data_IF_572187541864
#
_entry.id   IF_572187541864
#
_cell.length_a   1.000
_cell.length_b   1.000
_cell.length_c   1.000
_cell.angle_alpha   90.00
_cell.angle_beta   90.00
_cell.angle_gamma   90.00
#
_symmetry.space_group_name_H-M   'P 1'
#
loop_
_entity.id
_entity.type
_entity.pdbx_description
1 polymer ?
#
# COMPACT_ATOMS: atom_id res chain seq x y z
N UNK A 1 -24.30 2.39 -8.91
CA UNK A 1 -23.32 1.59 -9.74
C UNK A 1 -22.14 2.21 -8.91
N UNK A 2 -21.74 3.55 -9.12
CA UNK A 2 -20.24 3.85 -9.04
C UNK A 2 -19.58 3.76 -7.48
N UNK A 3 -20.00 3.59 -6.62
CA UNK A 3 -19.26 2.63 -5.15
C UNK A 3 -18.80 1.75 -5.74
N UNK A 4 -19.30 0.46 -6.62
CA UNK A 4 -18.75 -0.64 -6.70
C UNK A 4 -17.30 -0.80 -7.35
N UNK A 5 -17.69 0.44 -8.75
CA UNK A 5 -16.63 0.36 -9.75
C UNK A 5 -15.50 1.28 -8.98
N UNK A 6 -15.37 2.09 -8.01
CA UNK A 6 -14.53 2.74 -7.39
C UNK A 6 -13.97 1.83 -6.33
N UNK A 7 -14.75 0.67 -5.39
CA UNK A 7 -14.32 -0.37 -4.55
C UNK A 7 -13.15 -1.62 -5.34
N UNK A 8 -13.52 -1.48 -6.51
CA UNK A 8 -12.70 -2.35 -7.39
C UNK A 8 -11.75 -1.68 -7.56
N UNK A 9 -11.48 -0.21 -8.53
CA UNK A 9 -10.08 0.39 -8.61
C UNK A 9 -8.73 0.31 -7.07
N UNK A 10 -9.97 0.17 -6.26
CA UNK A 10 -8.68 0.44 -4.50
C UNK A 10 -8.44 -0.78 -4.20
N UNK A 11 -9.86 -1.82 -4.65
CA UNK A 11 -9.17 -3.67 -3.80
C UNK A 11 -8.60 -4.42 -4.42
N UNK A 12 -8.42 -3.86 -5.94
CA UNK A 12 -8.07 -5.06 -7.00
C UNK A 12 -9.19 -5.96 -6.90
N UNK A 13 -8.91 -7.15 -7.43
CA UNK A 13 -9.59 -8.72 -7.70
C UNK A 13 -10.42 -8.57 -6.64
N UNK A 14 -11.62 -9.24 -6.65
CA UNK A 14 -12.47 -10.36 -5.41
C UNK A 14 -11.35 -11.16 -5.23
N UNK A 15 -10.80 -10.70 -3.97
CA UNK A 15 -9.66 -11.93 -3.39
C UNK A 15 -11.12 -13.22 -1.90
N UNK A 16 -10.81 -13.71 -1.38
CA UNK A 16 -10.79 -14.19 -0.31
C UNK A 16 -11.96 -13.95 0.84
N UNK A 17 -11.61 -12.42 0.78
CA UNK A 17 -12.54 -11.94 1.53
C UNK A 17 -13.96 -11.11 1.49
N UNK A 18 -13.45 -10.43 0.03
CA UNK A 18 -14.58 -9.89 -0.48
C UNK A 18 -15.51 -10.46 -0.97
N UNK A 19 -15.20 -11.55 -1.92
CA UNK A 19 -16.19 -12.33 -2.29
C UNK A 19 -15.45 -13.39 -3.03
N UNK A 20 -14.96 -14.76 -2.33
CA UNK A 20 -14.95 -15.98 -2.40
C UNK A 20 -14.54 -16.78 -1.43
N UNK A 21 -15.19 -17.13 -0.34
CA UNK A 21 -15.10 -17.92 0.34
C UNK A 21 -16.42 -19.27 0.31
N UNK A 22 -15.92 -20.10 -0.08
CA UNK A 22 -17.12 -21.19 -0.69
C UNK A 22 -17.71 -21.56 0.70
N UNK A 23 -17.58 -21.59 1.90
CA UNK A 23 -18.27 -21.47 3.05
C UNK A 23 -19.13 -20.16 3.47
N UNK A 24 -20.50 -20.04 3.50
CA UNK A 24 -21.20 -19.29 3.91
C UNK A 24 -20.67 -18.18 5.56
N UNK A 25 -20.13 -19.27 5.97
CA UNK A 25 -20.10 -18.20 7.00
C UNK A 25 -19.15 -17.09 7.05
N UNK A 26 -18.00 -17.24 6.28
CA UNK A 26 -16.85 -16.31 6.35
C UNK A 26 -17.33 -14.92 5.25
N UNK A 27 -18.33 -15.29 4.46
CA UNK A 27 -19.00 -14.31 3.59
C UNK A 27 -20.39 -13.82 4.12
N UNK A 28 -20.47 -14.38 5.36
CA UNK A 28 -21.86 -13.67 6.29
C UNK A 28 -20.75 -12.58 7.71
N UNK A 29 -19.96 -12.89 7.87
CA UNK A 29 -18.77 -12.34 8.59
C UNK A 29 -18.20 -11.16 8.05
N UNK A 30 -18.24 -10.68 6.68
CA UNK A 30 -17.79 -9.33 6.05
C UNK A 30 -18.93 -9.12 5.58
N UNK A 31 -19.77 -9.60 5.21
CA UNK A 31 -21.07 -8.83 5.03
C UNK A 31 -21.83 -8.35 6.50
N UNK A 32 -21.60 -8.95 7.37
CA UNK A 32 -22.08 -8.19 8.81
C UNK A 32 -20.86 -6.61 9.19
N UNK A 33 -20.00 -6.50 8.84
CA UNK A 33 -18.81 -5.64 8.80
C UNK A 33 -18.81 -4.95 7.53
N UNK A 34 -19.53 -5.40 6.54
CA UNK A 34 -19.58 -4.18 4.85
C UNK A 34 -19.88 -2.62 5.29
N UNK A 35 -21.11 -2.42 6.26
CA UNK A 35 -21.65 -1.10 6.22
C UNK A 35 -20.74 -0.55 7.01
N UNK A 36 -20.08 -1.43 7.96
CA UNK A 36 -18.58 -0.32 8.78
C UNK A 36 -17.64 0.12 7.84
N UNK A 37 -17.36 -0.65 6.48
CA UNK A 37 -15.98 -0.88 6.36
C UNK A 37 -16.73 0.43 5.21
N UNK A 38 -17.57 0.14 4.57
CA UNK A 38 -18.31 1.41 3.56
C UNK A 38 -18.49 2.57 4.01
N UNK A 39 -18.82 2.93 5.21
CA UNK A 39 -19.34 3.79 6.17
C UNK A 39 -17.88 5.09 6.25
N UNK A 40 -16.83 4.34 6.50
CA UNK A 40 -15.84 4.77 7.03
C UNK A 40 -14.43 4.44 5.55
N UNK A 41 -14.69 4.06 4.42
CA UNK A 41 -13.97 3.90 3.42
C UNK A 41 -14.02 4.99 2.53
N UNK A 42 -12.55 5.98 2.49
CA UNK A 42 -12.37 6.59 1.86
C UNK A 42 -12.26 8.13 2.28
N UNK A 43 -12.54 7.75 3.85
CA UNK A 43 -13.18 8.83 4.40
C UNK A 43 -12.81 10.47 4.06
N UNK A 44 -11.92 10.91 3.64
CA UNK A 44 -11.83 11.82 2.68
C UNK A 44 -10.38 11.88 1.92
N UNK A 45 -10.05 12.58 0.80
CA UNK A 45 -8.72 13.02 0.31
C UNK A 45 -8.70 14.24 -0.96
N UNK A 46 -7.96 15.27 -1.06
CA UNK A 46 -8.03 16.03 -1.81
C UNK A 46 -8.35 15.93 -3.31
N UNK A 47 -8.69 16.56 -4.04
CA UNK A 47 -8.56 16.65 -5.81
C UNK A 47 -7.22 16.24 -6.15
N UNK A 48 -6.11 17.30 -5.30
CA UNK A 48 -4.80 17.28 -5.25
C UNK A 48 -3.91 16.17 -5.03
N UNK A 49 -4.38 15.35 -4.21
CA UNK A 49 -3.66 13.95 -3.32
C UNK A 49 -3.76 12.96 -5.35
N UNK A 50 -5.40 13.22 -5.91
CA UNK A 50 -6.16 12.12 -6.62
C UNK A 50 -4.93 12.02 -7.87
N UNK A 51 -4.70 13.75 -8.30
CA UNK A 51 -4.08 14.40 -9.39
C UNK A 51 -2.36 13.88 -8.82
N UNK A 52 -2.26 13.89 -8.05
CA UNK A 52 -0.50 13.49 -7.75
C UNK A 52 -1.00 12.11 -8.06
N UNK A 53 -1.53 11.09 -7.54
CA UNK A 53 -1.63 9.73 -7.76
C UNK A 53 -1.41 9.72 -9.34
N UNK A 54 -2.37 10.16 -10.16
CA UNK A 54 -2.66 10.09 -11.82
C UNK A 54 -1.30 10.64 -12.78
N UNK A 55 -0.19 11.77 -11.77
CA UNK A 55 0.77 11.86 -12.19
C UNK A 55 2.01 10.52 -11.95
N UNK A 56 2.48 10.37 -10.82
CA UNK A 56 2.68 8.91 -10.59
C UNK A 56 2.34 7.61 -11.84
N UNK A 57 1.27 7.41 -11.99
CA UNK A 57 0.83 6.82 -13.15
C UNK A 57 1.28 6.67 -14.44
N UNK A 58 1.45 7.97 -14.33
CA UNK A 58 1.97 8.26 -15.58
C UNK A 58 3.43 8.48 -16.04
N UNK A 59 3.96 8.55 -15.13
CA UNK A 59 5.37 8.85 -15.05
C UNK A 59 6.56 7.67 -14.46
N UNK A 60 7.68 7.28 -14.92
CA UNK A 60 8.29 5.97 -14.93
C UNK A 60 9.23 6.43 -13.40
N UNK A 61 8.18 6.75 -12.31
CA UNK A 61 8.76 7.37 -11.31
C UNK A 61 8.46 8.12 -10.32
N UNK A 62 8.47 8.10 -8.84
CA UNK A 62 7.71 9.31 -7.64
C UNK A 62 8.16 10.36 -7.86
N UNK A 63 7.70 11.10 -7.68
CA UNK A 63 8.37 13.01 -8.18
C UNK A 63 7.37 13.26 -6.88
N UNK A 64 7.75 15.01 -6.42
CA UNK A 64 6.56 15.82 -5.76
C UNK A 64 5.77 16.39 -6.99
N UNK A 65 4.53 16.92 -6.37
CA UNK A 65 3.36 17.12 -7.39
C UNK A 65 4.12 18.13 -7.88
N UNK A 66 4.02 17.73 -9.66
CA UNK A 66 4.05 18.69 -10.98
C UNK A 66 2.32 19.89 -11.09
N UNK A 67 2.93 20.92 -10.98
CA UNK A 67 2.02 22.31 -10.91
C UNK A 67 2.15 23.09 -12.32
N UNK A 68 1.92 23.91 -12.51
CA UNK A 68 2.53 24.88 -13.48
C UNK A 68 4.27 25.06 -13.25
N UNK A 69 4.90 25.31 -14.61
CA UNK A 69 6.01 26.05 -14.76
C UNK A 69 6.21 27.20 -13.51
N UNK A 70 5.65 27.69 -13.41
CA UNK A 70 6.17 28.74 -12.53
C UNK A 70 5.47 28.97 -11.19
N UNK A 71 4.33 27.79 -10.87
CA UNK A 71 4.57 27.32 -9.26
C UNK A 71 5.63 26.31 -9.01
N UNK A 72 5.56 25.39 -9.79
CA UNK A 72 6.94 24.56 -9.70
C UNK A 72 8.56 25.17 -9.19
N UNK A 73 8.90 26.10 -10.06
CA UNK A 73 9.89 27.06 -9.86
C UNK A 73 9.10 28.18 -8.47
N UNK A 74 8.19 28.46 -8.18
CA UNK A 74 8.33 28.98 -6.69
C UNK A 74 8.53 28.02 -5.84
N UNK A 75 8.09 26.54 -5.63
CA UNK A 75 7.95 25.34 -4.85
C UNK A 75 9.21 24.68 -5.09
N UNK A 76 9.91 24.68 -5.86
CA UNK A 76 11.41 23.78 -5.92
C UNK A 76 12.08 24.48 -6.19
N UNK A 77 12.07 25.68 -7.05
CA UNK A 77 13.19 26.40 -7.41
C UNK A 77 14.20 26.09 -8.98
N UNK A 78 12.67 25.03 -9.65
CA UNK A 78 12.91 24.50 -11.01
C UNK A 78 11.54 24.02 -11.35
N UNK A 79 11.92 24.27 -12.74
CA UNK A 79 10.31 23.83 -13.78
C UNK A 79 9.71 22.99 -13.67
N UNK A 80 10.57 21.71 -13.04
CA UNK A 80 9.83 20.26 -13.31
C UNK A 80 9.82 19.79 -11.61
N UNK A 81 9.06 18.99 -11.20
CA UNK A 81 9.17 18.66 -9.36
C UNK A 81 10.37 17.67 -9.67
N UNK A 82 10.96 17.80 -8.35
CA UNK A 82 12.17 16.75 -8.05
C UNK A 82 11.53 15.47 -7.94
N UNK A 83 12.75 14.56 -8.12
CA UNK A 83 12.21 13.29 -7.81
C UNK A 83 12.53 12.79 -6.20
N UNK A 84 11.82 11.64 -5.31
CA UNK A 84 12.20 10.69 -4.45
C UNK A 84 13.14 10.56 -4.22
N UNK A 85 13.93 10.80 -3.56
CA UNK A 85 15.33 10.28 -3.21
C UNK A 85 15.59 8.86 -2.35
N UNK A 86 14.73 7.74 -2.70
CA UNK A 86 14.54 6.54 -2.31
C UNK A 86 15.67 6.07 -1.15
N UNK A 87 17.19 6.35 -1.97
CA UNK A 87 18.42 6.48 -1.40
C UNK A 87 18.54 7.23 0.06
N UNK A 88 17.81 8.31 0.58
CA UNK A 88 17.72 8.86 1.42
C UNK A 88 17.25 7.87 2.87
N UNK A 89 16.20 6.99 2.38
CA UNK A 89 15.88 5.68 3.42
C UNK A 89 16.97 5.33 3.82
N UNK A 90 17.23 5.22 5.39
CA UNK A 90 18.06 4.45 5.96
C UNK A 90 17.39 3.81 7.03
N UNK A 91 15.90 3.40 7.15
CA UNK A 91 15.64 2.98 8.30
C UNK A 91 14.92 1.19 7.92
N UNK A 92 15.32 0.42 8.58
CA UNK A 92 14.82 -0.88 8.30
C UNK A 92 13.41 -1.37 8.03
N UNK A 93 13.36 -2.19 6.60
CA UNK A 93 12.29 -2.14 6.10
C UNK A 93 11.90 -3.87 5.89
N UNK A 94 10.56 -3.90 6.70
CA UNK A 94 9.96 -5.41 5.70
C UNK A 94 8.96 -4.66 5.31
N UNK A 95 8.69 -6.03 3.78
CA UNK A 95 8.02 -5.30 2.67
C UNK A 95 6.92 -6.85 3.07
N UNK A 96 5.57 -6.44 2.67
CA UNK A 96 4.29 -7.64 3.02
C UNK A 96 3.68 -7.14 1.50
N UNK A 97 3.10 -7.97 0.73
CA UNK A 97 3.12 -7.84 -0.67
C UNK A 97 2.26 -8.54 -1.44
N UNK A 98 1.67 -8.45 -2.33
CA UNK A 98 0.59 -9.64 -2.88
C UNK A 98 0.77 -9.67 -4.67
N UNK A 99 0.28 -10.87 -5.22
CA UNK A 99 0.12 -10.45 -6.62
C UNK A 99 -1.00 -10.13 -7.33
N UNK A 100 -1.74 -10.72 -6.06
CA UNK A 100 -3.49 -9.97 -6.68
C UNK A 100 -3.72 -8.55 -5.97
N UNK A 101 -2.80 -7.59 -5.45
CA UNK A 101 -2.81 -6.03 -5.45
C UNK A 101 -2.50 -5.40 -6.76
N UNK A 102 -3.70 -5.03 -7.00
CA UNK A 102 -3.59 -4.20 -8.55
C UNK A 102 -3.18 -2.58 -8.16
N UNK A 103 -3.55 -2.64 -6.96
CA UNK A 103 -2.84 -0.84 -6.69
C UNK A 103 -1.22 -0.85 -6.16
N UNK A 104 -0.69 -1.97 -5.56
CA UNK A 104 0.86 -2.09 -5.71
C UNK A 104 1.21 -3.46 -6.49
N UNK A 105 1.50 -2.97 -8.09
CA UNK A 105 1.87 -4.01 -8.97
C UNK A 105 2.94 -5.12 -8.39
N UNK A 106 3.02 -6.48 -8.05
CA UNK A 106 4.26 -7.07 -7.94
C UNK A 106 5.42 -6.32 -8.70
N UNK A 107 5.34 -6.10 -9.91
CA UNK A 107 6.70 -5.95 -11.22
C UNK A 107 7.23 -4.57 -10.68
N UNK A 108 6.08 -3.79 -10.34
CA UNK A 108 6.59 -2.32 -9.38
C UNK A 108 7.72 -2.43 -7.99
N UNK A 109 7.17 -3.10 -7.64
CA UNK A 109 8.23 -3.69 -6.13
C UNK A 109 9.23 -4.32 -6.28
N UNK A 110 9.05 -5.31 -6.96
CA UNK A 110 10.83 -6.21 -7.15
C UNK A 110 11.35 -5.39 -8.80
N UNK A 111 11.14 -4.92 -9.64
CA UNK A 111 11.89 -4.23 -9.96
C UNK A 111 12.29 -2.70 -10.86
N UNK A 112 11.36 -1.97 -9.60
CA UNK A 112 11.48 -0.40 -9.11
C UNK A 112 11.71 -0.07 -7.85
N UNK A 113 11.07 -0.35 -7.05
CA UNK A 113 11.04 -0.21 -5.68
C UNK A 113 12.50 -0.53 -4.93
N UNK A 114 12.72 -1.76 -4.94
CA UNK A 114 13.75 -2.15 -4.49
C UNK A 114 15.09 -2.16 -4.88
N UNK A 115 14.91 -1.63 -6.23
CA UNK A 115 16.46 -1.13 -6.94
C UNK A 115 16.68 0.28 -6.28
N UNK A 116 15.28 1.08 -6.01
CA UNK A 116 15.75 2.35 -5.56
C UNK A 116 16.46 2.29 -4.16
N UNK A 117 16.28 1.98 -3.26
CA UNK A 117 16.51 1.69 -2.14
C UNK A 117 17.79 1.32 -1.77
N UNK A 118 18.83 1.77 -0.78
CA UNK A 118 20.10 1.48 -0.32
C UNK A 118 20.13 -0.24 -0.22
N UNK A 119 21.44 -1.09 -0.17
CA UNK A 119 21.63 -2.12 -0.26
C UNK A 119 21.13 -2.17 1.34
N UNK A 120 20.43 -3.25 1.99
CA UNK A 120 20.44 -3.82 3.16
C UNK A 120 19.28 -3.27 3.86
N UNK A 121 18.38 -2.20 3.25
CA UNK A 121 17.44 -1.26 3.80
C UNK A 121 16.37 -1.94 4.24
N UNK A 122 15.89 -2.94 2.94
CA UNK A 122 15.17 -4.47 3.35
C UNK A 122 15.53 -5.48 4.17
N UNK A 123 14.96 -5.67 5.11
CA UNK A 123 15.51 -6.59 6.50
C UNK A 123 14.28 -8.09 6.04
N UNK A 124 13.33 -8.17 5.25
CA UNK A 124 12.71 -9.16 5.08
C UNK A 124 11.08 -8.75 3.65
N UNK A 125 10.92 -10.00 3.14
CA UNK A 125 10.04 -9.38 2.22
C UNK A 125 9.04 -10.92 2.20
N UNK A 126 7.69 -10.66 2.21
CA UNK A 126 6.88 -11.81 2.70
C UNK A 126 5.77 -11.10 1.36
N UNK A 127 5.40 -12.84 0.62
CA UNK A 127 4.49 -12.81 -0.40
C UNK A 127 3.30 -13.29 0.22
N UNK A 128 2.05 -12.36 0.04
CA UNK A 128 0.69 -12.93 0.89
C UNK A 128 0.10 -13.35 -0.78
N UNK A 129 0.29 -14.38 -1.49
CA UNK A 129 -0.33 -14.27 -2.94
C UNK A 129 -1.65 -14.30 -2.83
N UNK A 130 -2.73 -14.58 -2.09
CA UNK A 130 -4.04 -14.15 -2.31
C UNK A 130 -4.47 -13.26 -1.85
N UNK A 131 -4.01 -12.48 -1.47
CA UNK A 131 -4.21 -11.06 -1.11
C UNK A 131 -4.71 -9.95 -1.97
N UNK A 132 -5.72 -9.36 -1.57
CA UNK A 132 -5.79 -8.15 -2.65
C UNK A 132 -5.71 -6.80 -1.87
N UNK A 133 -5.61 -5.40 -2.05
CA UNK A 133 -4.81 -4.38 -1.56
C UNK A 133 -5.64 -4.71 -0.06
N UNK A 134 -7.19 -4.84 0.21
CA UNK A 134 -8.04 -4.43 1.29
C UNK A 134 -8.05 -5.54 2.35
N UNK A 135 -7.02 -6.86 1.69
CA UNK A 135 -7.01 -7.83 2.59
C UNK A 135 -6.05 -7.63 3.77
N UNK A 136 -5.11 -6.49 3.40
CA UNK A 136 -3.92 -6.07 4.36
C UNK A 136 -4.75 -5.76 5.45
N UNK A 137 -6.00 -5.07 5.42
CA UNK A 137 -6.64 -4.19 6.78
C UNK A 137 -7.82 -5.06 7.09
N UNK A 138 -8.55 -5.84 5.98
CA UNK A 138 -9.87 -6.73 6.46
C UNK A 138 -10.33 -8.11 6.67
N UNK A 139 -9.15 -8.53 6.28
CA UNK A 139 -8.77 -10.17 5.99
C UNK A 139 -9.00 -10.26 7.18
N UNK A 140 -10.13 -11.81 7.30
CA UNK A 140 -10.81 -12.15 8.50
C UNK A 140 -9.41 -13.07 8.68
N UNK A 141 -8.30 -13.47 7.96
CA UNK A 141 -6.96 -13.97 8.67
C UNK A 141 -5.70 -13.27 8.47
N UNK A 142 -6.12 -11.89 8.18
CA UNK A 142 -4.93 -10.79 8.71
C UNK A 142 -4.19 -11.06 9.92
N UNK A 143 -4.65 -11.15 10.84
CA UNK A 143 -4.01 -11.70 12.12
C UNK A 143 -3.01 -12.56 12.06
N UNK A 144 -3.03 -13.72 11.61
CA UNK A 144 -2.23 -15.31 11.24
C UNK A 144 -1.51 -14.73 9.95
N UNK A 145 -2.12 -14.07 8.84
CA UNK A 145 -1.07 -14.30 8.03
C UNK A 145 -0.19 -13.00 8.22
N UNK A 146 -0.55 -12.18 8.23
CA UNK A 146 0.35 -10.63 8.62
C UNK A 146 0.73 -9.91 10.17
N UNK A 147 -0.10 -10.02 10.57
CA UNK A 147 -0.04 -9.07 12.05
C UNK A 147 0.86 -9.71 13.04
N UNK A 148 0.73 -10.77 13.20
CA UNK A 148 1.39 -11.92 14.03
C UNK A 148 2.70 -11.66 13.51
N UNK A 149 3.14 -11.86 12.42
CA UNK A 149 4.80 -11.87 11.86
C UNK A 149 5.15 -9.98 12.13
N UNK A 150 4.60 -8.82 12.13
CA UNK A 150 4.86 -8.05 12.86
C UNK A 150 5.24 -7.72 13.95
N UNK A 151 4.23 -8.35 14.38
CA UNK A 151 4.85 -8.59 16.02
C UNK A 151 6.06 -9.47 16.54
N UNK A 152 6.14 -10.18 15.60
CA UNK A 152 7.34 -11.07 16.01
C UNK A 152 8.51 -10.01 15.55
N UNK A 153 8.73 -9.79 14.38
CA UNK A 153 9.62 -8.83 14.09
C UNK A 153 9.96 -7.94 14.59
N UNK A 154 8.80 -7.03 14.57
CA UNK A 154 8.81 -5.65 16.36
C UNK A 154 9.51 -6.51 17.80
N UNK A 155 9.31 -7.87 18.15
CA UNK A 155 9.64 -7.74 19.19
C UNK A 155 11.47 -8.35 19.30
N UNK A 156 11.66 -9.38 18.11
CA UNK A 156 13.14 -9.58 17.65
C UNK A 156 13.93 -8.19 17.91
N UNK A 157 13.46 -7.13 17.09
CA UNK A 157 14.19 -5.67 17.54
C UNK A 157 13.99 -4.90 18.13
N UNK A 158 13.16 -5.40 19.34
CA UNK A 158 13.09 -4.68 20.57
C UNK A 158 13.67 -5.52 21.94
N UNK A 159 14.11 -6.39 21.55
CA UNK A 159 14.92 -7.29 22.25
C UNK A 159 16.28 -6.74 22.45
N UNK A 160 16.82 -5.84 21.03
CA UNK A 160 18.14 -5.47 21.91
C UNK A 160 17.80 -3.19 22.05
N UNK A 161 16.53 -2.94 22.50
CA UNK A 161 16.15 -1.69 22.64
C UNK A 161 15.95 -1.31 24.32
N UNK A 162 16.00 -2.73 24.97
CA UNK A 162 15.88 -2.68 26.63
C UNK A 162 17.00 -3.03 26.96
N UNK A 163 18.31 -2.71 26.78
CA UNK A 163 19.18 -2.88 27.32
C UNK A 163 20.61 -1.63 27.13
N UNK A 164 19.60 -0.79 28.19
CA UNK A 164 20.70 0.68 28.42
C UNK A 164 20.63 0.46 29.84
#
# INVERSE_FOLDING_TARGET
QICRDLIFFVAGPPSKTFNYVSLNFFRDLFQSRAPVYLTNFLVSTSTWNLLQWAQHSLQNGVSHFDATPSENMRRYGQLTPPAYNYSNIDTDIYLFWSRNDWVTAPQEIERWLMRQMRPLVIKGTFEIPEYNHLDFAVATDVADRVINRIIEIVRRNETNACTE
#
